data_IF_329777812418
#
_entry.id   IF_329777812418
#
_cell.length_a   1.000
_cell.length_b   1.000
_cell.length_c   1.000
_cell.angle_alpha   90.00
_cell.angle_beta   90.00
_cell.angle_gamma   90.00
#
_symmetry.space_group_name_H-M   'P 1'
#
loop_
_entity.id
_entity.type
_entity.pdbx_description
1 polymer ?
#
# COMPACT_ATOMS: atom_id res chain seq x y z
N UNK A 1 34.75 39.94 -32.09
CA UNK A 1 33.56 39.83 -31.07
C UNK A 1 32.43 37.89 -31.49
N UNK A 2 32.95 37.43 -30.27
CA UNK A 2 32.72 36.03 -29.98
C UNK A 2 31.73 36.44 -28.84
N UNK A 3 30.35 36.05 -29.86
CA UNK A 3 28.87 35.95 -29.37
C UNK A 3 28.86 33.79 -28.41
N UNK A 4 29.13 34.04 -27.66
CA UNK A 4 29.20 32.58 -26.65
C UNK A 4 27.48 32.68 -26.29
N UNK A 5 27.26 31.95 -27.30
CA UNK A 5 25.58 31.60 -26.71
C UNK A 5 25.81 30.15 -25.74
N UNK A 6 25.53 30.48 -24.69
CA UNK A 6 25.18 30.04 -23.28
C UNK A 6 23.77 29.21 -23.41
N UNK A 7 23.99 28.11 -24.44
CA UNK A 7 22.55 27.13 -24.05
C UNK A 7 22.46 26.33 -22.82
N UNK A 8 21.94 27.27 -22.04
CA UNK A 8 21.61 26.05 -20.70
C UNK A 8 20.38 25.20 -21.02
N UNK A 9 20.85 24.20 -21.31
CA UNK A 9 20.30 22.98 -21.33
C UNK A 9 19.44 22.82 -19.66
N UNK A 10 18.21 23.21 -19.47
CA UNK A 10 17.65 23.49 -18.64
C UNK A 10 16.81 21.65 -18.34
N UNK A 11 18.02 20.77 -17.77
CA UNK A 11 16.84 19.50 -17.65
C UNK A 11 15.91 19.45 -16.36
N UNK A 12 15.22 20.20 -17.27
CA UNK A 12 13.66 19.08 -16.22
C UNK A 12 14.04 17.74 -15.73
N UNK A 13 14.51 17.75 -14.70
CA UNK A 13 14.26 16.17 -14.07
C UNK A 13 13.00 16.50 -13.75
N UNK A 14 12.46 16.01 -14.54
CA UNK A 14 11.32 14.88 -14.08
C UNK A 14 11.31 14.05 -13.46
N UNK A 15 10.87 14.73 -11.88
CA UNK A 15 10.93 13.80 -10.67
C UNK A 15 9.59 12.99 -10.86
N UNK A 16 9.90 11.48 -11.90
CA UNK A 16 8.66 10.81 -11.88
C UNK A 16 8.55 10.04 -10.54
N UNK A 17 7.60 10.54 -9.95
CA UNK A 17 7.16 9.45 -8.36
C UNK A 17 6.90 8.68 -8.95
N UNK A 18 7.59 7.64 -8.77
CA UNK A 18 7.54 5.86 -8.81
C UNK A 18 6.35 5.61 -7.42
N UNK A 19 5.18 6.23 -8.06
CA UNK A 19 4.17 5.62 -7.08
C UNK A 19 4.18 3.58 -6.78
N UNK A 20 4.72 3.27 -5.81
CA UNK A 20 5.56 1.74 -5.56
C UNK A 20 4.06 1.17 -5.86
N UNK A 21 3.90 0.96 -6.90
CA UNK A 21 2.49 0.22 -7.58
C UNK A 21 2.71 -1.17 -6.69
N UNK A 22 1.50 -1.36 -5.77
CA UNK A 22 1.36 -3.04 -5.38
C UNK A 22 1.21 -4.29 -6.70
N UNK A 23 2.36 -5.30 -5.92
CA UNK A 23 2.28 -6.62 -6.47
C UNK A 23 2.19 -7.13 -5.62
N UNK A 24 1.54 -8.38 -5.56
CA UNK A 24 1.33 -10.04 -5.05
C UNK A 24 2.94 -10.24 -4.60
N UNK A 25 3.40 -10.51 -3.07
CA UNK A 25 4.66 -10.63 -3.17
C UNK A 25 4.83 -12.33 -3.54
N UNK A 26 6.30 -12.77 -4.15
CA UNK A 26 7.43 -13.77 -4.04
C UNK A 26 6.04 -15.05 -4.50
N UNK A 27 6.65 -15.98 -4.46
CA UNK A 27 6.06 -17.59 -5.04
C UNK A 27 5.31 -18.30 -4.29
N UNK A 28 4.69 -17.76 -3.07
CA UNK A 28 3.70 -18.33 -2.53
C UNK A 28 2.43 -18.80 -2.91
N UNK A 29 1.91 -19.45 -2.86
CA UNK A 29 0.52 -20.03 -3.20
C UNK A 29 -0.29 -19.42 -3.49
N UNK A 30 -1.34 -19.03 -4.14
CA UNK A 30 -2.16 -18.45 -5.00
C UNK A 30 -3.31 -19.07 -5.01
N UNK A 31 -4.93 -18.55 -5.26
CA UNK A 31 -5.52 -19.39 -5.50
C UNK A 31 -6.05 -18.87 -7.21
N UNK A 32 -6.51 -19.23 -7.97
CA UNK A 32 -7.18 -18.83 -9.31
C UNK A 32 -8.02 -17.30 -9.20
N UNK A 33 -8.64 -16.82 -8.29
CA UNK A 33 -8.91 -15.39 -8.13
C UNK A 33 -8.07 -14.42 -7.26
N UNK A 34 -6.71 -15.00 -7.08
CA UNK A 34 -5.61 -14.16 -7.46
C UNK A 34 -5.48 -12.80 -8.30
N UNK A 35 -5.25 -13.45 -8.96
CA UNK A 35 -5.16 -12.12 -10.45
C UNK A 35 -6.31 -11.34 -10.78
N UNK A 36 -7.55 -11.75 -9.83
CA UNK A 36 -8.73 -10.71 -10.02
C UNK A 36 -8.86 -9.65 -9.12
N UNK A 37 -7.42 -9.96 -8.03
CA UNK A 37 -7.76 -8.22 -7.19
C UNK A 37 -7.70 -7.08 -6.96
N UNK A 38 -7.92 -6.47 -7.43
CA UNK A 38 -7.64 -4.93 -7.54
C UNK A 38 -7.56 -3.81 -6.30
N UNK A 39 -6.52 -3.82 -6.19
CA UNK A 39 -6.08 -3.00 -5.10
C UNK A 39 -7.01 -1.49 -4.80
N UNK A 40 -7.15 -1.63 -5.46
CA UNK A 40 -8.01 -0.08 -5.82
C UNK A 40 -9.82 -0.25 -5.20
N UNK A 41 -9.98 -1.27 -5.14
CA UNK A 41 -11.43 -2.07 -5.22
C UNK A 41 -11.70 -3.37 -4.73
N UNK A 42 -10.90 -3.00 -2.99
CA UNK A 42 -10.71 -4.67 -2.63
C UNK A 42 -12.20 -4.80 -1.92
N UNK A 43 -12.47 -6.22 -2.15
CA UNK A 43 -13.73 -6.59 -1.35
C UNK A 43 -14.85 -5.84 -1.07
N UNK A 44 -15.37 -5.28 -1.93
CA UNK A 44 -16.05 -3.60 -1.38
C UNK A 44 -17.57 -4.08 -0.83
N UNK A 45 -17.97 -5.75 -0.59
CA UNK A 45 -19.30 -6.37 -0.73
C UNK A 45 -19.30 -6.29 1.12
N UNK A 46 -20.17 -5.62 1.46
CA UNK A 46 -20.61 -5.44 2.93
C UNK A 46 -20.49 -7.30 4.11
N UNK A 47 -19.75 -7.14 4.42
CA UNK A 47 -19.33 -8.09 5.18
C UNK A 47 -20.44 -9.27 5.97
N UNK A 48 -21.54 -8.64 5.98
CA UNK A 48 -22.75 -9.54 6.46
C UNK A 48 -24.11 -8.87 6.28
N UNK A 49 -24.35 -9.48 4.90
CA UNK A 49 -25.67 -9.24 3.86
C UNK A 49 -27.03 -9.36 4.85
N UNK A 50 -26.68 -10.44 6.40
CA UNK A 50 -28.24 -10.31 6.83
C UNK A 50 -27.98 -8.60 7.78
N UNK A 51 -27.08 -8.38 8.10
CA UNK A 51 -27.54 -7.41 9.08
C UNK A 51 -26.93 -6.05 8.66
N UNK A 52 -27.14 -5.37 7.56
CA UNK A 52 -26.46 -4.16 6.89
C UNK A 52 -26.91 -2.80 7.88
N UNK A 53 -25.85 -2.26 7.99
CA UNK A 53 -25.75 -0.87 8.20
C UNK A 53 -25.94 0.26 7.66
N UNK A 54 -27.23 0.93 7.89
CA UNK A 54 -27.26 1.96 6.52
C UNK A 54 -25.96 3.09 6.32
N UNK A 55 -24.98 2.99 7.39
CA UNK A 55 -23.71 3.67 7.27
C UNK A 55 -22.79 2.78 7.69
N UNK A 56 -22.01 2.66 6.62
CA UNK A 56 -20.72 2.10 6.86
C UNK A 56 -19.92 2.71 6.01
N UNK A 57 -17.87 2.58 6.29
CA UNK A 57 -17.38 2.56 5.77
C UNK A 57 -16.42 1.23 5.07
N UNK A 58 -16.11 0.99 3.95
CA UNK A 58 -14.90 -0.40 3.10
C UNK A 58 -13.81 0.72 3.98
N UNK A 59 -12.92 0.30 4.53
CA UNK A 59 -10.99 0.46 4.86
C UNK A 59 -10.42 -0.41 4.61
N UNK A 60 -10.71 -1.53 3.89
CA UNK A 60 -10.33 -2.08 2.68
C UNK A 60 -9.08 -1.37 1.66
N UNK A 61 -7.96 -1.87 1.20
CA UNK A 61 -7.10 -0.83 0.59
C UNK A 61 -5.77 -0.84 0.71
N UNK A 62 -4.70 -0.06 0.54
CA UNK A 62 -3.43 -0.11 0.30
C UNK A 62 -3.22 0.95 1.85
N UNK A 63 -2.43 0.20 2.86
CA UNK A 63 -2.45 0.88 3.94
C UNK A 63 -0.66 0.61 4.05
N UNK A 64 -0.15 1.82 4.96
CA UNK A 64 1.15 1.66 5.36
C UNK A 64 1.62 0.72 6.45
N UNK A 65 2.39 0.18 6.35
CA UNK A 65 3.05 -0.98 7.17
C UNK A 65 4.07 -0.84 7.91
N UNK A 66 4.57 -1.44 9.37
CA UNK A 66 6.06 -1.25 9.66
C UNK A 66 6.03 -2.43 10.94
N UNK A 67 7.27 -3.07 10.67
CA UNK A 67 7.19 -4.10 11.83
C UNK A 67 8.56 -3.56 12.77
N UNK A 68 8.01 -3.58 14.18
CA UNK A 68 9.04 -2.76 14.91
C UNK A 68 8.95 -3.92 16.24
N UNK A 69 9.70 -3.60 17.32
CA UNK A 69 9.74 -4.34 18.57
C UNK A 69 8.53 -3.41 19.58
N UNK A 70 8.34 -4.43 20.35
CA UNK A 70 7.04 -4.66 21.49
C UNK A 70 7.60 -3.17 22.36
N UNK A 71 6.77 -2.39 22.28
CA UNK A 71 6.54 -0.70 23.00
C UNK A 71 7.21 0.40 21.90
N UNK A 72 7.86 -0.08 20.76
CA UNK A 72 9.03 1.18 19.97
C UNK A 72 7.70 1.28 19.01
N UNK A 73 7.86 2.65 18.64
CA UNK A 73 7.14 3.49 17.91
C UNK A 73 7.62 3.15 16.51
N UNK A 74 7.13 3.45 15.13
CA UNK A 74 7.98 3.29 13.90
C UNK A 74 8.40 4.37 13.67
N UNK A 75 9.80 4.89 13.51
CA UNK A 75 10.33 5.93 12.75
C UNK A 75 9.96 6.18 11.64
N UNK A 76 9.76 5.11 11.01
CA UNK A 76 9.05 5.31 9.25
C UNK A 76 8.38 4.09 9.15
N UNK A 77 7.90 4.23 7.98
CA UNK A 77 7.21 2.74 7.34
C UNK A 77 7.98 2.14 6.26
N UNK A 78 8.15 0.96 6.40
CA UNK A 78 8.58 0.19 5.64
C UNK A 78 7.85 -0.23 4.03
N UNK A 79 6.75 -0.06 3.73
CA UNK A 79 6.56 -0.15 2.53
C UNK A 79 4.27 -0.26 2.54
N UNK A 80 3.85 -0.59 1.59
CA UNK A 80 2.40 -0.87 1.47
C UNK A 80 1.86 -2.12 1.77
N UNK A 81 0.80 -2.57 2.81
CA UNK A 81 0.56 -3.75 2.42
C UNK A 81 -1.29 -3.65 1.93
N UNK A 82 -1.96 -4.41 1.43
CA UNK A 82 -3.52 -4.66 0.98
C UNK A 82 -4.25 -5.18 1.62
N UNK A 83 -4.57 -4.76 2.36
CA UNK A 83 -5.59 -4.38 3.72
C UNK A 83 -7.11 -5.35 2.93
N UNK A 84 -7.86 -6.66 3.28
CA UNK A 84 -7.49 -7.66 4.42
C UNK A 84 -6.71 -8.55 4.69
N UNK A 85 -5.92 -8.67 3.34
CA UNK A 85 -4.87 -10.10 3.68
C UNK A 85 -3.92 -9.71 4.89
N UNK A 86 -3.47 -10.81 5.14
CA UNK A 86 -2.84 -11.54 6.03
C UNK A 86 -1.20 -10.57 5.62
N UNK A 87 -0.49 -10.10 6.43
CA UNK A 87 0.81 -9.22 5.99
C UNK A 87 1.60 -10.47 5.42
N UNK A 88 1.74 -11.55 6.16
CA UNK A 88 2.33 -13.21 5.31
C UNK A 88 2.10 -13.41 4.17
N UNK A 89 0.78 -13.19 3.59
CA UNK A 89 0.31 -14.01 2.55
C UNK A 89 0.91 -12.83 1.24
N UNK A 90 0.87 -13.33 -0.05
CA UNK A 90 0.76 -13.17 -0.96
C UNK A 90 0.55 -11.71 -1.45
N UNK A 91 -1.02 -11.99 -1.25
CA UNK A 91 -2.26 -10.85 -1.69
C UNK A 91 -1.52 -9.51 -0.88
N UNK A 92 -1.02 -9.77 0.26
CA UNK A 92 -0.87 -8.87 1.23
C UNK A 92 0.00 -7.55 0.46
N UNK A 93 1.07 -7.88 -0.78
CA UNK A 93 2.33 -7.19 -1.35
C UNK A 93 3.56 -7.30 -0.55
N UNK A 94 3.35 -7.39 0.56
CA UNK A 94 4.41 -7.09 1.85
C UNK A 94 5.09 -9.38 2.09
N UNK A 95 4.05 -9.95 2.10
CA UNK A 95 4.82 -11.40 2.33
C UNK A 95 5.53 -11.62 3.20
N UNK A 96 5.67 -10.47 4.17
CA UNK A 96 6.27 -10.71 5.65
C UNK A 96 5.83 -11.35 6.85
N UNK A 97 6.65 -11.74 7.32
CA UNK A 97 6.35 -13.15 8.65
C UNK A 97 6.53 -12.36 9.86
N UNK A 98 6.07 -11.70 10.63
CA UNK A 98 6.16 -11.11 11.84
C UNK A 98 6.18 -12.29 12.99
N UNK A 99 7.30 -12.19 13.99
CA UNK A 99 8.16 -13.13 14.99
C UNK A 99 6.72 -12.84 16.29
N UNK A 100 6.93 -13.48 16.76
CA UNK A 100 6.55 -13.30 18.26
C UNK A 100 6.82 -12.30 18.77
N UNK A 101 7.87 -11.67 18.84
CA UNK A 101 8.71 -10.57 19.76
C UNK A 101 8.29 -9.05 19.26
N UNK A 102 7.95 -8.69 17.73
CA UNK A 102 7.55 -8.16 17.27
C UNK A 102 6.00 -7.65 16.89
N UNK A 103 5.87 -6.32 16.51
CA UNK A 103 4.29 -5.94 16.17
C UNK A 103 4.30 -4.85 14.87
N UNK A 104 3.45 -6.06 14.14
CA UNK A 104 2.88 -5.13 13.12
C UNK A 104 1.85 -3.37 13.47
N UNK A 105 2.68 -2.92 12.65
CA UNK A 105 1.66 -1.30 12.78
C UNK A 105 1.22 -1.04 11.56
N UNK A 106 -0.07 -0.74 11.29
CA UNK A 106 -0.87 -0.28 9.94
C UNK A 106 -1.26 1.29 9.98
N UNK A 107 -0.85 1.58 9.09
CA UNK A 107 -1.91 3.34 9.27
C UNK A 107 -2.45 3.47 8.10
N UNK A 108 -4.09 3.73 8.12
CA UNK A 108 -4.59 3.79 6.99
C UNK A 108 -4.40 5.18 5.92
N UNK A 109 -4.19 5.27 5.19
CA UNK A 109 -4.06 7.02 4.34
C UNK A 109 -4.89 7.15 3.69
N UNK A 110 -6.18 7.59 4.04
CA UNK A 110 -6.90 8.16 3.72
C UNK A 110 -6.58 9.66 2.47
N UNK A 111 -6.88 9.34 1.17
CA UNK A 111 -6.52 10.87 0.54
C UNK A 111 -8.40 11.08 0.35
N UNK A 112 -8.12 12.07 1.57
CA UNK A 112 -9.32 12.88 1.42
C UNK A 112 -9.48 13.63 0.22
N UNK A 113 -10.16 13.64 -1.19
CA UNK A 113 -10.34 14.70 -1.83
C UNK A 113 -11.57 15.12 -1.17
N UNK A 114 -11.36 16.12 -0.94
CA UNK A 114 -12.32 17.46 -0.62
C UNK A 114 -13.18 17.88 -1.89
N UNK A 115 -13.78 17.50 -1.94
CA UNK A 115 -15.02 18.11 -3.49
C UNK A 115 -15.26 19.35 -2.70
#
# INVERSE_FOLDING_TARGET
MKKSILIAVLTASIATSAFAQWKPAGDKIKTKWAEQVNPENVLPEYPRPVMERGEWKNLNGLWNYAITEKGAAPSAYEGLMLVPFAIASSLSGAGKKVCPDKVLRSQFTSTVTSS
#
